data_IF_547505712281
#
_entry.id   IF_547505712281
#
_cell.length_a   1.000
_cell.length_b   1.000
_cell.length_c   1.000
_cell.angle_alpha   90.00
_cell.angle_beta   90.00
_cell.angle_gamma   90.00
#
_symmetry.space_group_name_H-M   'P 1'
#
loop_
_entity.id
_entity.type
_entity.pdbx_description
1 polymer ?
#
# COMPACT_ATOMS: atom_id res chain seq x y z
N UNK A 1 0.21 13.40 -1.96
CA UNK A 1 0.56 11.93 -1.49
C UNK A 1 0.30 10.99 -2.80
N UNK A 2 -1.04 10.86 -3.19
CA UNK A 2 -1.16 9.86 -4.68
C UNK A 2 -0.38 10.64 -5.52
N UNK A 3 -0.12 11.46 -6.29
CA UNK A 3 0.88 12.31 -6.87
C UNK A 3 2.33 12.08 -6.68
N UNK A 4 2.71 11.88 -5.36
CA UNK A 4 4.02 11.64 -4.90
C UNK A 4 4.35 10.07 -5.33
N UNK A 5 3.58 8.88 -4.81
CA UNK A 5 3.86 7.49 -5.16
C UNK A 5 4.24 7.47 -6.72
N UNK A 6 2.96 8.24 -7.22
CA UNK A 6 2.75 8.16 -8.75
C UNK A 6 4.28 8.60 -9.16
N UNK A 7 4.74 9.35 -8.93
CA UNK A 7 5.64 10.30 -9.58
C UNK A 7 6.97 9.17 -8.93
N UNK A 8 7.15 8.56 -7.82
CA UNK A 8 8.18 7.99 -7.01
C UNK A 8 8.42 6.11 -8.01
N UNK A 9 6.93 5.75 -8.37
CA UNK A 9 7.20 4.54 -9.02
C UNK A 9 7.37 4.63 -10.45
N UNK A 10 7.22 6.02 -11.50
CA UNK A 10 7.33 5.84 -12.63
C UNK A 10 8.90 5.96 -12.60
N UNK A 11 9.38 7.14 -12.41
CA UNK A 11 10.86 7.69 -11.98
C UNK A 11 11.84 6.21 -11.53
N UNK A 12 11.48 5.41 -10.93
CA UNK A 12 11.82 4.11 -10.28
C UNK A 12 11.77 3.19 -11.70
N UNK A 13 11.08 2.91 -12.52
CA UNK A 13 10.54 2.05 -13.71
C UNK A 13 10.89 3.23 -14.87
N UNK A 14 11.40 4.36 -14.86
CA UNK A 14 11.89 4.99 -15.90
C UNK A 14 13.87 4.86 -15.80
N UNK A 15 14.43 4.29 -14.69
CA UNK A 15 15.07 4.19 -14.18
C UNK A 15 15.69 3.08 -14.69
N UNK A 16 14.69 1.76 -14.90
CA UNK A 16 14.67 0.29 -14.69
C UNK A 16 15.83 -0.40 -13.61
N UNK A 17 14.94 0.17 -12.18
CA UNK A 17 15.22 0.27 -10.52
C UNK A 17 14.59 -1.14 -10.69
N UNK A 18 14.41 -2.03 -9.04
CA UNK A 18 13.85 -2.36 -8.77
C UNK A 18 13.45 -1.95 -7.10
N UNK A 19 12.14 -1.54 -6.91
CA UNK A 19 11.72 -0.86 -5.87
C UNK A 19 10.86 -1.78 -4.85
N UNK A 20 11.15 -2.20 -3.78
CA UNK A 20 10.04 -3.25 -2.80
C UNK A 20 9.76 -1.88 -2.00
N UNK A 21 8.30 -1.37 -2.03
CA UNK A 21 7.31 -0.66 -1.11
C UNK A 21 6.54 -2.18 -0.15
N UNK A 22 6.95 -1.43 1.14
CA UNK A 22 6.40 -2.06 2.41
C UNK A 22 5.34 -1.10 3.34
N UNK A 23 4.04 -1.43 3.26
CA UNK A 23 2.71 -1.00 3.82
C UNK A 23 2.17 -1.93 4.58
N UNK A 24 1.30 -1.53 5.62
CA UNK A 24 0.48 -1.93 6.48
C UNK A 24 -0.77 -2.26 6.07
N UNK A 25 -1.51 -3.20 6.80
CA UNK A 25 -3.10 -3.51 6.46
C UNK A 25 -3.64 -3.37 7.84
N UNK A 26 -3.86 -2.43 7.94
CA UNK A 26 -5.15 -2.20 8.62
C UNK A 26 -6.07 -2.38 9.05
N UNK A 27 -7.48 -2.62 7.99
CA UNK A 27 -8.93 -2.79 7.76
C UNK A 27 -9.40 -4.26 8.34
N UNK A 28 -8.27 -4.97 8.41
CA UNK A 28 -9.08 -6.06 9.14
C UNK A 28 -9.01 -5.80 10.77
N UNK A 29 -8.82 -5.03 11.48
CA UNK A 29 -9.18 -4.35 12.69
C UNK A 29 -10.35 -3.87 13.10
N UNK A 30 -10.94 -3.56 14.45
CA UNK A 30 -11.93 -2.72 14.84
C UNK A 30 -12.17 -1.88 14.09
N UNK A 31 -13.43 -1.02 14.29
CA UNK A 31 -13.48 0.45 13.88
C UNK A 31 -12.79 1.41 14.93
N UNK A 32 -12.20 2.25 14.57
CA UNK A 32 -11.18 3.07 15.55
C UNK A 32 -12.91 4.22 16.62
N UNK A 33 -12.72 3.83 17.51
CA UNK A 33 -13.91 5.07 18.02
C UNK A 33 -13.67 6.52 17.97
N UNK A 34 -12.50 6.94 17.48
CA UNK A 34 -11.88 8.40 17.27
C UNK A 34 -12.24 8.49 15.94
N UNK A 35 -12.80 9.89 15.44
CA UNK A 35 -13.05 10.03 14.09
C UNK A 35 -11.53 10.06 13.64
N UNK A 36 -10.28 10.57 13.94
CA UNK A 36 -9.37 10.18 13.34
C UNK A 36 -8.51 8.92 12.56
N UNK A 37 -8.82 8.07 13.67
CA UNK A 37 -9.05 6.67 13.18
C UNK A 37 -9.38 6.29 12.02
N UNK A 38 -10.52 6.50 12.29
CA UNK A 38 -11.63 5.64 11.35
C UNK A 38 -10.91 6.64 9.34
N UNK A 39 -10.65 8.13 9.52
CA UNK A 39 -10.12 8.52 8.50
C UNK A 39 -8.80 8.07 8.20
N UNK A 40 -7.98 7.63 8.94
CA UNK A 40 -6.80 6.77 8.76
C UNK A 40 -6.43 5.82 8.00
N UNK A 41 -7.68 5.04 8.81
CA UNK A 41 -7.70 3.88 8.25
C UNK A 41 -8.00 3.82 6.86
N UNK A 42 -9.27 4.83 6.53
CA UNK A 42 -9.60 4.80 5.47
C UNK A 42 -8.62 5.44 4.01
N UNK A 43 -7.99 6.09 4.57
CA UNK A 43 -7.41 6.76 3.87
C UNK A 43 -5.85 5.87 3.43
N UNK A 44 -5.61 5.05 4.39
CA UNK A 44 -4.33 4.04 4.10
C UNK A 44 -4.72 3.20 3.30
N UNK A 45 -6.05 2.72 3.10
CA UNK A 45 -6.66 1.02 2.54
C UNK A 45 -6.89 2.12 0.86
N UNK A 46 -7.19 3.46 0.74
CA UNK A 46 -7.22 3.90 -0.59
C UNK A 46 -6.02 4.28 -1.24
N UNK A 47 -4.63 4.19 -0.28
CA UNK A 47 -3.07 4.65 -0.56
C UNK A 47 -2.37 3.41 -1.16
N UNK A 48 -3.02 2.20 -0.05
CA UNK A 48 -2.80 0.52 -0.53
C UNK A 48 -3.03 0.23 -1.85
N UNK A 49 -4.83 0.40 -2.04
CA UNK A 49 -4.90 -0.29 -3.45
C UNK A 49 -4.58 0.97 -4.08
N UNK A 50 -4.27 1.94 -4.78
CA UNK A 50 -3.39 2.80 -5.37
C UNK A 50 -1.72 2.63 -5.94
N UNK A 51 -1.34 2.05 -4.70
CA UNK A 51 0.42 1.83 -4.87
C UNK A 51 0.01 0.23 -5.67
N UNK A 52 -0.84 -0.62 -5.20
CA UNK A 52 -0.92 -2.42 -5.34
C UNK A 52 -1.78 -2.23 -6.97
N UNK A 53 -1.99 -0.88 -7.37
CA UNK A 53 -2.40 -1.06 -8.72
C UNK A 53 -1.42 -0.15 -9.72
N UNK A 54 -0.37 -0.13 -9.70
CA UNK A 54 0.69 0.71 -10.06
C UNK A 54 1.77 -0.85 -10.14
N UNK A 55 1.91 -1.36 -9.43
CA UNK A 55 3.33 -2.19 -8.71
C UNK A 55 2.97 -3.19 -9.83
N UNK A 56 4.19 -4.35 -10.02
CA UNK A 56 4.22 -5.12 -10.73
C UNK A 56 3.64 -6.64 -10.02
N UNK A 57 4.20 -6.68 -8.67
CA UNK A 57 3.83 -7.81 -7.63
C UNK A 57 3.04 -7.22 -6.28
N UNK A 58 2.04 -7.87 -5.93
CA UNK A 58 1.30 -7.69 -4.62
C UNK A 58 1.69 -8.58 -3.54
N UNK A 59 1.60 -8.80 -2.54
CA UNK A 59 2.09 -9.74 -1.65
C UNK A 59 1.06 -9.14 0.01
N UNK A 60 0.61 -10.37 0.40
CA UNK A 60 -0.06 -9.75 1.85
C UNK A 60 0.81 -10.82 2.72
N UNK A 61 1.47 -10.61 3.69
CA UNK A 61 2.61 -11.34 4.55
C UNK A 61 1.97 -11.50 5.56
N UNK A 62 1.45 -12.63 6.34
CA UNK A 62 1.09 -12.93 7.59
C UNK A 62 1.74 -14.20 8.59
N UNK A 63 2.23 -13.84 9.38
CA UNK A 63 2.74 -14.64 10.54
C UNK A 63 4.15 -14.98 9.60
N UNK A 64 4.80 -13.88 8.92
CA UNK A 64 5.97 -14.17 7.80
C UNK A 64 5.84 -15.03 6.35
N UNK A 65 4.61 -15.41 6.15
CA UNK A 65 4.18 -16.08 5.17
C UNK A 65 3.45 -15.25 4.35
N UNK A 66 4.46 -15.15 2.65
CA UNK A 66 3.92 -14.55 1.54
C UNK A 66 3.02 -15.18 1.20
N UNK A 67 1.47 -14.16 0.62
CA UNK A 67 0.34 -14.67 -0.05
C UNK A 67 0.96 -14.00 -1.26
N UNK A 68 0.78 -14.17 -2.77
CA UNK A 68 0.84 -13.45 -3.92
C UNK A 68 -0.50 -13.14 -3.87
N UNK A 69 -0.85 -11.97 -3.94
CA UNK A 69 -2.48 -11.57 -4.33
C UNK A 69 -2.58 -10.99 -5.55
N UNK A 70 -1.41 -10.97 -6.50
CA UNK A 70 -1.02 -10.35 -7.84
C UNK A 70 0.37 -10.23 -8.61
#
# INVERSE_FOLDING_TARGET
IKKEFYNLIISVKEENKNIILVTNEVGYSIVPAYKLGRIFRDFQGIINKFIASLSDEVYLVTCGIPLKIR
#
